data_IF_931833348761
#
_entry.id   IF_931833348761
#
_cell.length_a   1.000
_cell.length_b   1.000
_cell.length_c   1.000
_cell.angle_alpha   90.00
_cell.angle_beta   90.00
_cell.angle_gamma   90.00
#
_symmetry.space_group_name_H-M   'P 1'
#
loop_
_entity.id
_entity.type
_entity.pdbx_description
1 polymer ?
#
# COMPACT_ATOMS: atom_id res chain seq x y z
N UNK A 1 45.05 9.48 -42.80
CA UNK A 1 43.71 9.34 -41.61
C UNK A 1 42.62 8.90 -41.85
N UNK A 2 42.34 7.66 -41.97
CA UNK A 2 41.01 6.98 -42.18
C UNK A 2 40.97 5.45 -41.46
N UNK A 3 41.08 5.75 -40.24
CA UNK A 3 40.60 4.37 -39.14
C UNK A 3 40.64 4.50 -38.11
N UNK A 4 39.63 5.63 -37.82
CA UNK A 4 39.05 6.17 -36.69
C UNK A 4 37.66 6.08 -36.81
N UNK A 5 36.57 5.42 -38.08
CA UNK A 5 35.13 6.02 -37.90
C UNK A 5 34.65 4.57 -37.72
N UNK A 6 35.54 3.57 -37.95
CA UNK A 6 34.71 2.24 -37.92
C UNK A 6 34.86 1.16 -36.62
N UNK A 7 34.93 1.85 -35.41
CA UNK A 7 34.38 1.02 -34.18
C UNK A 7 33.65 1.79 -33.29
N UNK A 8 32.64 2.70 -33.96
CA UNK A 8 31.99 3.57 -33.26
C UNK A 8 30.18 2.87 -33.95
N UNK A 9 30.37 1.71 -34.55
CA UNK A 9 28.93 1.53 -35.39
C UNK A 9 28.54 0.02 -34.31
N UNK A 10 29.77 -0.75 -33.60
CA UNK A 10 29.04 -2.12 -32.69
C UNK A 10 28.87 -1.83 -31.37
N UNK A 11 27.70 -0.91 -31.27
CA UNK A 11 27.37 -0.84 -29.78
C UNK A 11 25.85 -0.17 -30.21
N UNK A 12 24.60 -1.00 -29.79
CA UNK A 12 22.94 -0.12 -29.80
C UNK A 12 22.33 -0.41 -31.16
N UNK A 13 21.03 -1.67 -31.26
CA UNK A 13 20.25 -1.85 -30.56
C UNK A 13 19.96 -2.96 -29.05
N UNK A 14 20.37 -3.34 -28.34
CA UNK A 14 19.56 -4.48 -27.12
C UNK A 14 18.80 -3.59 -26.36
N UNK A 15 18.09 -2.65 -26.43
CA UNK A 15 17.47 -1.93 -25.37
C UNK A 15 15.93 -1.39 -25.31
N UNK A 16 15.42 -2.78 -26.98
CA UNK A 16 13.97 -2.41 -27.05
C UNK A 16 13.69 -4.17 -27.04
N UNK A 17 13.76 -4.42 -25.94
CA UNK A 17 12.46 -5.78 -25.41
C UNK A 17 12.71 -4.53 -23.63
N UNK A 18 12.32 -3.77 -23.73
CA UNK A 18 11.66 -3.87 -21.72
C UNK A 18 10.33 -4.04 -22.43
N UNK A 19 10.31 -5.16 -21.46
CA UNK A 19 8.36 -5.75 -21.45
C UNK A 19 7.38 -5.22 -21.37
N UNK A 20 6.38 -4.91 -22.48
CA UNK A 20 5.03 -4.44 -23.11
C UNK A 20 4.72 -5.98 -22.00
N UNK A 21 4.52 -6.15 -20.75
CA UNK A 21 3.32 -6.32 -19.88
C UNK A 21 2.82 -5.30 -20.04
N UNK A 22 1.56 -5.36 -20.40
CA UNK A 22 0.59 -4.45 -19.75
C UNK A 22 0.23 -4.54 -18.15
N UNK A 23 0.60 -4.05 -17.48
CA UNK A 23 0.18 -4.49 -15.43
C UNK A 23 -1.20 -4.75 -15.79
N UNK A 24 -1.81 -5.58 -15.24
CA UNK A 24 -3.16 -6.13 -14.87
C UNK A 24 -4.23 -4.81 -14.59
N UNK A 25 -5.21 -4.95 -15.15
CA UNK A 25 -6.42 -4.41 -14.55
C UNK A 25 -6.11 -4.23 -12.85
N UNK A 26 -5.70 -2.73 -12.48
CA UNK A 26 -5.96 -2.67 -11.18
C UNK A 26 -6.99 -2.39 -11.07
N UNK A 27 -7.56 -2.83 -9.78
CA UNK A 27 -8.73 -2.63 -9.34
C UNK A 27 -8.56 -1.16 -8.64
N UNK A 28 -9.65 -0.29 -8.84
CA UNK A 28 -10.19 1.04 -8.63
C UNK A 28 -11.27 0.96 -7.74
N UNK A 29 -11.02 2.21 -6.55
CA UNK A 29 -11.84 2.08 -5.28
C UNK A 29 -12.52 3.82 -5.48
N UNK A 30 -13.84 3.69 -5.35
CA UNK A 30 -13.83 5.28 -5.52
C UNK A 30 -13.55 6.13 -4.13
N UNK A 31 -13.57 7.15 -4.50
CA UNK A 31 -12.96 8.37 -3.39
C UNK A 31 -14.01 8.28 -1.84
N UNK A 32 -15.18 8.01 -1.86
CA UNK A 32 -15.82 7.67 -0.58
C UNK A 32 -15.43 6.56 0.31
N UNK A 33 -15.13 5.35 -0.71
CA UNK A 33 -14.50 4.44 -0.25
C UNK A 33 -13.47 4.41 0.51
N UNK A 34 -12.54 4.78 -0.10
CA UNK A 34 -11.37 5.26 0.64
C UNK A 34 -11.77 5.93 1.66
N UNK A 35 -12.06 6.82 1.83
CA UNK A 35 -12.36 8.10 2.91
C UNK A 35 -12.79 7.21 4.15
N UNK A 36 -14.18 6.34 3.62
CA UNK A 36 -14.56 5.49 4.90
C UNK A 36 -13.54 4.65 5.22
N UNK A 37 -12.67 3.84 4.41
CA UNK A 37 -11.59 2.91 4.72
C UNK A 37 -10.50 3.29 5.55
N UNK A 38 -10.22 4.93 5.27
CA UNK A 38 -9.37 5.47 6.58
C UNK A 38 -9.79 5.92 7.74
N UNK A 39 -10.84 5.73 8.06
CA UNK A 39 -11.92 6.50 9.21
C UNK A 39 -12.08 5.06 10.00
N UNK A 40 -12.69 4.32 8.87
CA UNK A 40 -12.40 2.77 9.44
C UNK A 40 -11.22 2.36 9.88
N UNK A 41 -10.67 2.08 9.69
CA UNK A 41 -9.17 1.96 10.30
C UNK A 41 -8.52 2.73 11.03
N UNK A 42 -9.00 4.02 11.14
CA UNK A 42 -8.57 5.17 12.76
C UNK A 42 -9.32 4.53 13.79
N UNK A 43 -10.67 4.21 13.38
CA UNK A 43 -11.42 3.91 14.53
C UNK A 43 -11.08 2.36 15.01
N UNK A 44 -10.90 1.48 14.53
CA UNK A 44 -10.21 0.20 14.43
C UNK A 44 -9.03 0.01 15.33
N UNK A 45 -8.08 1.24 14.68
CA UNK A 45 -6.95 1.28 15.46
C UNK A 45 -6.60 1.61 16.82
N UNK A 46 -7.66 2.33 17.31
CA UNK A 46 -8.14 3.61 18.68
C UNK A 46 -8.58 2.32 19.51
N UNK A 47 -9.28 1.62 19.01
CA UNK A 47 -10.40 0.24 19.64
C UNK A 47 -9.58 -0.16 20.22
N UNK A 48 -8.49 -1.02 19.46
CA UNK A 48 -7.97 -2.47 19.69
C UNK A 48 -6.50 -2.54 19.22
N UNK A 49 -5.79 -1.51 19.46
CA UNK A 49 -4.69 -1.43 19.34
C UNK A 49 -3.98 -0.49 20.72
N UNK A 50 -2.62 -1.47 21.42
CA UNK A 50 -2.50 -1.01 23.24
C UNK A 50 -1.22 0.26 22.49
N UNK A 51 -1.40 1.42 23.11
CA UNK A 51 -0.85 2.21 23.28
C UNK A 51 -0.93 3.01 22.03
N UNK A 52 -1.93 2.77 21.26
CA UNK A 52 -2.27 3.67 19.90
C UNK A 52 -2.16 5.41 20.04
N UNK A 53 -2.23 5.58 20.71
CA UNK A 53 -1.96 7.42 21.53
C UNK A 53 -0.88 7.55 22.28
N UNK A 54 0.05 6.73 22.21
CA UNK A 54 1.63 6.50 23.36
C UNK A 54 2.34 7.70 22.74
N UNK A 55 2.70 7.86 21.14
CA UNK A 55 3.52 8.96 20.90
C UNK A 55 2.72 10.15 20.30
N UNK A 56 1.48 9.90 20.07
CA UNK A 56 0.61 10.99 19.71
C UNK A 56 -0.72 10.96 20.21
N UNK A 57 -1.17 11.98 20.49
CA UNK A 57 -2.55 12.32 21.14
C UNK A 57 -3.82 12.21 19.89
N UNK A 58 -4.82 11.55 20.28
CA UNK A 58 -6.01 11.88 19.52
C UNK A 58 -5.78 13.20 18.30
N UNK A 59 -5.93 14.31 18.86
CA UNK A 59 -6.45 15.30 18.15
C UNK A 59 -5.20 15.26 16.71
N UNK A 60 -3.94 15.11 17.18
CA UNK A 60 -3.07 14.94 16.49
C UNK A 60 -3.46 14.07 15.28
N UNK A 61 -3.57 12.95 15.79
CA UNK A 61 -4.00 11.82 14.67
C UNK A 61 -5.11 12.16 14.03
N UNK A 62 -6.30 12.89 14.15
CA UNK A 62 -7.49 12.54 13.65
C UNK A 62 -7.09 14.13 12.66
N UNK A 63 -6.29 15.19 12.88
CA UNK A 63 -6.02 16.08 12.21
C UNK A 63 -5.05 16.33 10.88
N UNK A 64 -4.13 14.65 11.29
CA UNK A 64 -2.97 14.22 10.21
C UNK A 64 -4.37 13.39 9.07
N UNK A 65 -5.39 12.81 9.89
CA UNK A 65 -6.20 11.61 8.44
C UNK A 65 -6.82 12.83 7.92
N UNK A 66 -7.42 13.74 8.69
CA UNK A 66 -7.98 14.71 7.60
C UNK A 66 -7.49 15.50 6.63
N UNK A 67 -5.82 15.65 7.09
CA UNK A 67 -5.15 16.27 5.92
C UNK A 67 -5.01 15.13 4.86
N UNK A 68 -4.67 14.06 5.07
CA UNK A 68 -4.72 13.14 4.41
C UNK A 68 -5.71 12.69 3.14
N UNK A 69 -6.97 12.83 3.59
CA UNK A 69 -8.29 12.57 3.21
C UNK A 69 -8.18 14.06 1.70
N UNK A 70 -7.92 15.22 2.19
CA UNK A 70 -8.10 16.55 1.75
C UNK A 70 -7.06 16.18 0.63
N UNK A 71 -6.18 15.57 0.84
CA UNK A 71 -5.33 14.67 -0.31
C UNK A 71 -5.59 14.08 -1.70
N UNK A 72 -6.83 13.60 -1.45
CA UNK A 72 -7.09 12.61 -2.39
C UNK A 72 -8.32 13.48 -3.18
N UNK A 73 -7.69 13.82 -4.31
CA UNK A 73 -8.45 14.69 -5.56
C UNK A 73 -8.84 13.97 -6.47
N UNK A 74 -8.57 12.55 -6.90
CA UNK A 74 -8.68 12.02 -7.39
C UNK A 74 -10.59 11.18 -7.52
N UNK A 75 -11.12 10.57 -8.31
CA UNK A 75 -12.32 10.25 -7.90
C UNK A 75 -12.85 8.99 -7.53
N UNK A 76 -10.92 8.28 -8.00
CA UNK A 76 -10.58 6.57 -7.28
C UNK A 76 -9.26 6.82 -7.70
N UNK A 77 -8.95 5.69 -6.54
CA UNK A 77 -7.96 5.17 -6.37
C UNK A 77 -7.57 3.67 -6.68
N UNK A 78 -6.13 3.19 -7.37
CA UNK A 78 -5.77 1.82 -6.46
C UNK A 78 -5.04 1.42 -5.58
N UNK A 79 -4.93 0.65 -5.38
CA UNK A 79 -4.43 0.10 -4.16
C UNK A 79 -3.28 0.25 -3.75
N UNK A 80 -2.00 1.00 -4.83
CA UNK A 80 -1.08 1.43 -4.52
C UNK A 80 -0.94 2.93 -4.55
N UNK A 81 -1.86 3.62 -4.76
CA UNK A 81 -2.08 4.99 -4.74
C UNK A 81 -2.60 5.09 -3.18
N UNK A 82 -3.85 4.06 -2.60
CA UNK A 82 -4.05 4.07 -1.49
C UNK A 82 -3.36 3.63 -0.47
N UNK A 83 -2.26 2.70 -0.60
CA UNK A 83 -0.95 2.49 0.10
C UNK A 83 -0.06 3.69 0.74
N UNK A 84 0.27 4.62 -0.57
CA UNK A 84 0.74 5.23 -0.55
C UNK A 84 -0.16 6.75 0.79
N UNK A 85 -1.25 6.68 0.75
CA UNK A 85 -1.79 7.73 1.50
C UNK A 85 -1.79 7.62 2.88
N UNK A 86 -1.47 6.25 3.01
CA UNK A 86 -2.07 5.65 4.14
C UNK A 86 -0.90 5.07 5.17
N UNK A 87 0.07 4.63 4.10
CA UNK A 87 1.63 4.16 4.77
C UNK A 87 2.58 4.96 6.07
N UNK A 88 2.24 6.64 5.88
CA UNK A 88 2.77 7.86 6.09
C UNK A 88 1.82 8.07 8.11
N UNK A 89 0.37 7.50 7.94
CA UNK A 89 -0.12 7.60 8.89
C UNK A 89 -0.17 6.48 9.99
N UNK A 90 0.33 5.23 9.41
CA UNK A 90 0.26 3.90 9.89
C UNK A 90 2.00 4.46 10.51
N UNK A 91 3.26 4.82 9.81
CA UNK A 91 3.98 5.37 10.46
C UNK A 91 4.34 6.44 11.42
N UNK A 92 3.27 7.04 11.92
CA UNK A 92 3.23 8.32 12.18
C UNK A 92 2.62 7.36 13.95
N UNK A 93 1.71 6.23 14.28
CA UNK A 93 1.57 5.89 14.91
C UNK A 93 2.88 4.94 15.92
N UNK A 94 3.82 5.14 15.58
CA UNK A 94 5.31 5.12 15.94
C UNK A 94 5.45 3.58 16.98
N UNK A 95 4.64 2.43 16.56
CA UNK A 95 5.12 1.51 17.08
C UNK A 95 5.46 0.51 16.33
N UNK A 96 6.55 -0.32 16.78
CA UNK A 96 7.35 -1.14 15.85
C UNK A 96 6.88 -2.41 15.07
N UNK A 97 5.85 -2.95 15.99
CA UNK A 97 4.80 -3.72 15.56
C UNK A 97 3.90 -3.64 14.84
N UNK A 98 3.50 -2.29 14.31
CA UNK A 98 2.69 -1.67 13.60
C UNK A 98 2.59 -1.47 12.21
N UNK A 99 2.53 -1.92 11.05
CA UNK A 99 2.77 -2.29 9.60
C UNK A 99 1.62 -2.02 8.70
N UNK A 100 1.40 -1.32 8.07
CA UNK A 100 0.85 -1.58 6.54
C UNK A 100 1.78 -2.06 5.24
N UNK A 101 0.60 -3.39 4.72
CA UNK A 101 1.81 -4.09 4.43
C UNK A 101 0.77 -3.93 3.05
N UNK A 102 1.02 -3.85 1.38
CA UNK A 102 0.37 -4.07 0.18
C UNK A 102 0.16 -5.81 0.10
N UNK A 103 -1.31 -5.87 -0.12
CA UNK A 103 -1.86 -7.34 -0.63
C UNK A 103 -1.01 -7.78 -1.35
N UNK A 104 -0.29 -8.66 -1.12
CA UNK A 104 0.62 -9.61 -1.97
C UNK A 104 -0.07 -10.11 -2.75
N UNK A 105 0.20 -10.12 -4.38
CA UNK A 105 -0.23 -11.11 -5.21
C UNK A 105 0.12 -12.72 -5.07
N UNK A 106 -0.26 -13.09 -3.82
CA UNK A 106 -0.44 -14.52 -3.48
C UNK A 106 -1.22 -15.03 -4.48
N UNK A 107 -1.01 -15.78 -5.44
CA UNK A 107 -1.98 -17.26 -6.09
C UNK A 107 -2.97 -17.42 -4.97
N UNK A 108 -4.24 -17.58 -4.75
CA UNK A 108 -4.65 -18.01 -4.00
C UNK A 108 -4.25 -19.20 -3.53
N UNK A 109 -3.65 -19.72 -2.33
CA UNK A 109 -3.61 -20.91 -1.99
C UNK A 109 -5.08 -21.14 -1.94
N UNK A 110 -5.82 -22.28 -2.56
CA UNK A 110 -6.68 -22.87 -1.97
C UNK A 110 -7.08 -23.00 -0.68
N UNK A 111 -7.82 -22.34 0.29
CA UNK A 111 -8.02 -22.13 1.64
C UNK A 111 -8.29 -23.34 1.98
N UNK A 112 -6.87 -23.94 2.67
CA UNK A 112 -7.04 -25.05 2.99
C UNK A 112 -7.67 -24.40 4.27
N UNK A 113 -9.23 -25.04 4.37
CA UNK A 113 -9.87 -25.08 5.85
C UNK A 113 -9.17 -25.96 7.09
N UNK A 114 -8.52 -25.08 7.52
CA UNK A 114 -7.68 -25.31 8.64
C UNK A 114 -9.08 -26.09 9.55
N UNK A 115 -9.50 -27.09 9.57
CA UNK A 115 -10.34 -27.56 10.67
C UNK A 115 -9.90 -26.76 11.96
N UNK A 116 -11.52 -25.78 12.19
CA UNK A 116 -11.27 -25.41 13.36
C UNK A 116 -11.19 -26.41 14.57
N UNK A 117 -10.21 -26.01 15.46
CA UNK A 117 -9.75 -27.36 16.61
C UNK A 117 -10.86 -27.11 17.45
N UNK A 118 -11.69 -28.23 18.31
CA UNK A 118 -12.30 -27.61 19.10
C UNK A 118 -11.83 -27.00 20.30
N UNK A 119 -12.69 -26.02 20.53
CA UNK A 119 -11.96 -25.38 22.15
C UNK A 119 -11.84 -26.16 23.54
N UNK A 120 -10.59 -26.08 24.09
CA UNK A 120 -10.96 -27.07 24.78
C UNK A 120 -10.55 -26.12 25.64
N UNK A 121 -12.05 -26.05 26.59
CA UNK A 121 -12.22 -25.63 27.55
C UNK A 121 -11.24 -25.91 28.97
N UNK A 122 -11.00 -25.24 29.34
CA UNK A 122 -10.33 -25.09 30.86
C UNK A 122 -10.93 -24.22 31.49
#
# INVERSE_FOLDING_TARGET
>A
MKALSLLLSCSIPLTTIAQRHAPPVQQRYARAAVTSLIDDMHKELADSHPGYYRYNNKAALDKYLDSVKATIRKDSLDELEIYHKIKPFVAKIGCLHTALSLARIYPVPEQRQQPVAPATAY
#
